data_IF_799493790388
#
_entry.id   IF_799493790388
#
_cell.length_a   1.000
_cell.length_b   1.000
_cell.length_c   1.000
_cell.angle_alpha   90.00
_cell.angle_beta   90.00
_cell.angle_gamma   90.00
#
_symmetry.space_group_name_H-M   'P 1'
#
loop_
_entity.id
_entity.type
_entity.pdbx_description
1 polymer ?
#
# COMPACT_ATOMS: atom_id res chain seq x y z
N UNK A 1 -1.14 -26.32 -13.56
CA UNK A 1 -1.37 -25.14 -14.21
C UNK A 1 -0.06 -24.69 -14.07
N UNK A 2 0.25 -23.35 -15.27
CA UNK A 2 1.77 -22.99 -15.29
C UNK A 2 0.72 -20.89 -14.79
N UNK A 3 1.86 -20.80 -14.50
CA UNK A 3 1.70 -19.29 -13.50
C UNK A 3 2.66 -18.63 -14.10
N UNK A 4 2.64 -17.35 -14.70
CA UNK A 4 3.06 -16.03 -15.66
C UNK A 4 2.93 -14.76 -14.30
N UNK A 5 3.87 -14.49 -14.03
CA UNK A 5 3.92 -13.37 -13.42
C UNK A 5 4.39 -11.89 -13.80
N UNK A 6 4.27 -10.98 -14.05
CA UNK A 6 4.34 -9.88 -14.61
C UNK A 6 4.55 -8.77 -14.37
N UNK A 7 5.42 -7.94 -14.64
CA UNK A 7 5.56 -6.42 -13.32
C UNK A 7 6.36 -5.51 -14.44
N UNK A 8 5.24 -4.75 -14.40
CA UNK A 8 5.98 -3.51 -15.46
C UNK A 8 5.76 -2.16 -15.11
N UNK A 9 6.59 -1.02 -15.83
CA UNK A 9 7.14 0.42 -15.01
C UNK A 9 6.04 1.63 -15.90
N UNK A 10 5.32 2.44 -15.36
CA UNK A 10 4.07 3.69 -15.57
C UNK A 10 4.71 4.22 -16.57
N UNK A 11 5.70 4.23 -17.56
CA UNK A 11 5.74 4.96 -18.87
C UNK A 11 4.73 4.83 -20.06
N UNK A 12 4.58 5.43 -20.54
CA UNK A 12 3.52 5.69 -21.95
C UNK A 12 3.99 4.80 -22.69
N UNK A 13 5.76 5.07 -23.44
CA UNK A 13 6.32 4.53 -23.63
C UNK A 13 6.68 2.74 -23.69
N UNK A 14 6.79 2.44 -22.81
CA UNK A 14 6.73 1.16 -21.98
C UNK A 14 5.37 0.38 -22.49
N UNK A 15 4.35 1.06 -22.11
CA UNK A 15 3.03 0.35 -22.60
C UNK A 15 2.90 -0.14 -23.81
N UNK A 16 3.11 0.16 -24.92
CA UNK A 16 3.41 -0.63 -26.40
C UNK A 16 4.57 -1.53 -26.36
N UNK A 17 5.41 -1.52 -25.43
CA UNK A 17 6.82 -2.54 -25.74
C UNK A 17 6.09 -3.70 -24.52
N UNK A 18 4.96 -3.37 -23.67
CA UNK A 18 4.85 -4.03 -22.45
C UNK A 18 3.63 -4.86 -23.38
N UNK A 19 2.78 -4.77 -24.27
CA UNK A 19 1.34 -5.10 -25.01
C UNK A 19 1.89 -6.29 -26.03
N UNK A 20 3.17 -5.66 -27.09
CA UNK A 20 4.11 -6.48 -27.43
C UNK A 20 4.88 -7.59 -27.01
N UNK A 21 4.91 -7.57 -25.44
CA UNK A 21 5.44 -8.45 -25.06
C UNK A 21 4.50 -9.92 -24.75
N UNK A 22 3.49 -9.23 -24.21
CA UNK A 22 2.73 -9.88 -23.79
C UNK A 22 2.07 -10.75 -24.77
N UNK A 23 1.57 -9.86 -25.99
CA UNK A 23 1.44 -10.70 -27.33
C UNK A 23 2.55 -12.27 -27.94
N UNK A 24 3.56 -11.53 -27.73
CA UNK A 24 4.47 -12.38 -27.99
C UNK A 24 4.33 -13.85 -26.64
N UNK A 25 4.23 -13.70 -25.49
CA UNK A 25 3.99 -14.43 -24.43
C UNK A 25 2.93 -14.95 -24.55
N UNK A 26 1.44 -14.48 -24.61
CA UNK A 26 0.30 -15.13 -25.66
C UNK A 26 0.40 -16.89 -26.53
N UNK A 27 0.91 -15.88 -27.83
CA UNK A 27 1.32 -16.92 -28.76
C UNK A 27 2.24 -17.96 -28.90
N UNK A 28 3.41 -17.85 -28.07
CA UNK A 28 4.47 -18.81 -27.40
C UNK A 28 3.41 -20.08 -26.93
N UNK A 29 2.51 -19.19 -25.87
CA UNK A 29 1.48 -20.49 -24.84
C UNK A 29 1.08 -21.43 -25.62
N UNK A 30 -0.12 -20.17 -26.47
CA UNK A 30 -1.04 -21.01 -27.21
C UNK A 30 0.11 -21.88 -28.61
N UNK A 31 1.23 -21.97 -29.44
CA UNK A 31 1.64 -22.42 -30.20
C UNK A 31 2.36 -24.28 -29.52
N UNK A 32 2.24 -23.58 -28.42
CA UNK A 32 2.70 -24.95 -27.51
C UNK A 32 1.75 -25.41 -26.41
N UNK A 33 0.60 -25.29 -26.70
CA UNK A 33 -0.55 -25.54 -26.55
C UNK A 33 -0.61 -25.20 -24.42
N UNK A 34 -0.03 -24.66 -24.27
CA UNK A 34 0.23 -24.14 -22.62
C UNK A 34 -0.86 -23.72 -22.38
N UNK A 35 -1.39 -22.95 -23.11
CA UNK A 35 -2.45 -21.63 -22.87
C UNK A 35 -3.98 -22.12 -22.06
N UNK A 36 -4.34 -23.02 -22.08
CA UNK A 36 -5.27 -23.42 -21.88
C UNK A 36 -5.13 -23.59 -20.49
N UNK A 37 -3.83 -24.18 -19.50
CA UNK A 37 -3.18 -24.40 -18.50
C UNK A 37 -2.81 -23.58 -17.76
N UNK A 38 -2.47 -22.07 -18.52
CA UNK A 38 -1.64 -20.80 -17.83
C UNK A 38 -3.03 -19.94 -17.28
N UNK A 39 -2.42 -19.40 -15.99
CA UNK A 39 -2.46 -18.11 -15.78
C UNK A 39 -1.57 -17.22 -15.46
N UNK A 40 -2.08 -16.17 -15.75
CA UNK A 40 -1.42 -15.12 -15.91
C UNK A 40 -1.83 -13.62 -15.15
N UNK A 41 -1.15 -13.09 -14.48
CA UNK A 41 -1.06 -12.07 -13.45
C UNK A 41 -0.43 -11.06 -14.11
N UNK A 42 -0.62 -10.13 -14.67
CA UNK A 42 -0.29 -8.80 -14.56
C UNK A 42 0.09 -7.66 -13.81
N UNK A 43 0.42 -6.86 -12.84
CA UNK A 43 0.45 -5.68 -12.38
C UNK A 43 1.54 -4.86 -12.57
N UNK A 44 1.54 -3.64 -11.80
CA UNK A 44 2.38 -2.75 -11.75
C UNK A 44 2.87 -2.13 -10.35
N UNK A 45 4.08 -2.13 -10.25
CA UNK A 45 4.98 -1.48 -9.69
C UNK A 45 4.27 -0.40 -8.72
N UNK A 46 3.69 0.27 -7.55
CA UNK A 46 3.05 1.54 -7.63
C UNK A 46 4.45 2.37 -7.73
N UNK A 47 4.49 3.50 -8.59
CA UNK A 47 5.13 4.10 -8.60
C UNK A 47 5.60 4.76 -7.32
N UNK A 48 6.73 5.43 -6.89
CA UNK A 48 7.12 5.77 -5.80
C UNK A 48 5.70 7.17 -5.74
N UNK A 49 5.18 7.43 -5.25
CA UNK A 49 4.63 8.81 -5.20
C UNK A 49 5.41 10.22 -5.38
N UNK A 50 5.53 10.29 -6.37
CA UNK A 50 6.74 11.94 -7.22
C UNK A 50 6.87 11.79 -5.88
N UNK A 51 8.35 11.79 -5.20
CA UNK A 51 8.21 11.71 -3.87
C UNK A 51 8.26 13.36 -3.65
N UNK A 52 7.16 13.22 -2.78
CA UNK A 52 6.83 14.94 -2.28
C UNK A 52 7.87 15.35 -1.50
N UNK A 53 8.84 15.80 -2.30
CA UNK A 53 10.08 16.38 -1.38
C UNK A 53 9.39 17.10 -0.34
N UNK A 54 9.37 16.37 0.67
CA UNK A 54 9.24 17.14 2.40
C UNK A 54 10.57 17.56 2.70
N UNK A 55 10.51 18.53 2.50
CA UNK A 55 11.64 19.34 2.87
C UNK A 55 11.81 19.71 4.69
N UNK A 56 12.15 18.24 5.06
CA UNK A 56 11.71 18.37 6.24
C UNK A 56 12.42 19.61 6.85
N UNK A 57 11.73 20.39 7.87
CA UNK A 57 12.71 20.95 9.21
C UNK A 57 13.68 20.36 9.29
N UNK A 58 15.16 20.59 8.84
CA UNK A 58 16.37 20.10 9.71
C UNK A 58 16.85 21.18 10.81
N UNK A 59 15.99 21.42 11.78
CA UNK A 59 16.69 22.12 13.15
C UNK A 59 17.70 21.57 13.71
N UNK A 60 19.10 22.10 14.26
CA UNK A 60 19.89 21.72 14.66
C UNK A 60 19.69 20.48 15.90
N UNK A 61 18.22 20.35 16.27
CA UNK A 61 17.83 19.67 17.89
C UNK A 61 17.29 18.40 17.11
N UNK A 62 16.88 17.96 15.93
CA UNK A 62 15.80 16.89 15.90
C UNK A 62 16.46 16.27 14.58
N UNK A 63 16.09 14.56 14.62
CA UNK A 63 16.63 13.74 14.09
C UNK A 63 15.58 13.62 13.18
N UNK A 64 15.41 13.80 11.83
CA UNK A 64 14.07 13.38 10.98
C UNK A 64 14.78 11.69 10.61
N UNK A 65 14.27 10.85 9.96
CA UNK A 65 14.13 9.62 9.60
C UNK A 65 12.52 9.22 8.56
N UNK A 66 12.49 9.47 7.41
CA UNK A 66 11.44 9.55 6.25
C UNK A 66 11.81 7.80 6.05
N UNK A 67 10.16 6.83 5.99
CA UNK A 67 10.14 5.80 6.23
C UNK A 67 8.87 5.84 5.32
N UNK A 68 8.53 5.29 3.89
CA UNK A 68 7.76 5.22 3.14
C UNK A 68 6.45 6.43 3.41
N UNK A 69 5.74 6.82 3.65
CA UNK A 69 4.48 7.74 4.00
C UNK A 69 4.62 8.27 5.49
N UNK A 70 5.63 7.70 5.93
CA UNK A 70 5.88 8.43 7.86
C UNK A 70 7.23 8.77 7.79
N UNK A 71 7.28 10.24 8.14
CA UNK A 71 8.09 11.07 8.86
C UNK A 71 8.14 10.65 10.37
N UNK A 72 9.22 10.37 10.75
CA UNK A 72 9.45 10.16 12.33
C UNK A 72 10.64 11.54 12.97
N UNK A 73 10.05 11.96 13.93
CA UNK A 73 10.76 13.14 14.56
C UNK A 73 11.41 12.43 15.68
N UNK A 74 12.31 12.47 16.21
CA UNK A 74 13.52 12.42 17.42
C UNK A 74 13.75 13.74 17.52
N UNK A 75 13.29 14.53 18.86
CA UNK A 75 13.72 15.59 19.44
C UNK A 75 14.49 15.33 20.42
N UNK A 76 15.92 16.38 20.33
CA UNK A 76 17.12 16.45 21.67
C UNK A 76 16.01 16.55 23.01
N UNK A 77 15.07 17.86 23.05
CA UNK A 77 14.35 17.89 23.87
C UNK A 77 13.31 17.35 23.59
N UNK A 78 12.28 16.64 24.65
CA UNK A 78 11.64 15.85 24.74
C UNK A 78 10.37 16.44 25.82
N UNK A 79 10.49 17.28 26.37
CA UNK A 79 9.43 18.34 27.41
C UNK A 79 8.39 17.97 26.52
N UNK A 80 7.03 18.11 27.23
CA UNK A 80 5.65 18.46 26.67
C UNK A 80 5.59 19.32 25.89
N UNK A 81 6.22 20.72 26.14
CA UNK A 81 6.04 21.69 25.43
C UNK A 81 6.25 22.28 24.43
N UNK A 82 7.78 21.51 24.48
CA UNK A 82 8.56 21.29 22.88
C UNK A 82 8.34 20.45 22.09
N UNK A 83 8.03 19.31 22.29
CA UNK A 83 6.90 18.24 21.10
C UNK A 83 5.42 18.99 21.01
N UNK A 84 4.83 19.48 21.64
CA UNK A 84 4.08 20.53 21.10
C UNK A 84 3.77 21.32 20.44
N UNK A 85 4.76 22.09 20.53
CA UNK A 85 5.23 23.13 19.52
C UNK A 85 5.23 22.86 18.22
N UNK A 86 6.48 21.78 18.80
CA UNK A 86 6.76 21.25 17.20
C UNK A 86 6.02 20.67 16.58
N UNK A 87 5.41 19.82 16.63
CA UNK A 87 4.24 19.16 15.92
C UNK A 87 3.07 20.00 15.56
N UNK A 88 2.59 21.24 16.58
CA UNK A 88 2.10 22.44 16.00
C UNK A 88 2.74 23.54 14.67
N UNK A 89 3.75 23.52 14.83
CA UNK A 89 4.80 23.80 13.60
C UNK A 89 4.30 22.95 12.00
N UNK A 90 4.43 21.92 12.13
CA UNK A 90 3.77 20.69 11.33
C UNK A 90 2.77 21.20 10.77
N UNK A 91 1.71 21.56 11.42
CA UNK A 91 0.20 21.65 10.70
C UNK A 91 0.18 22.31 9.63
N UNK A 92 1.16 23.44 9.47
CA UNK A 92 0.96 25.08 8.50
C UNK A 92 1.84 23.73 7.15
N UNK A 93 1.94 22.43 7.29
CA UNK A 93 2.86 22.19 5.79
C UNK A 93 1.42 21.29 4.96
N UNK A 94 1.00 21.67 4.03
CA UNK A 94 0.47 21.58 3.04
C UNK A 94 0.42 19.62 2.58
N UNK A 95 1.50 19.16 2.78
CA UNK A 95 1.97 17.87 2.10
C UNK A 95 1.18 16.99 3.52
N UNK A 96 1.02 17.06 4.64
CA UNK A 96 0.76 16.74 5.59
C UNK A 96 -0.63 16.25 5.98
N UNK A 97 -0.72 14.74 5.89
CA UNK A 97 -2.41 14.32 6.44
C UNK A 97 -2.41 14.17 7.67
N UNK A 98 -1.36 13.70 8.42
CA UNK A 98 -1.99 13.63 10.10
C UNK A 98 -0.44 14.22 10.57
N UNK A 99 -0.88 14.88 11.98
CA UNK A 99 0.25 14.41 12.46
C UNK A 99 0.13 14.22 14.16
N UNK A 100 1.35 13.20 14.57
CA UNK A 100 0.76 12.58 15.99
C UNK A 100 2.36 13.10 16.70
N UNK A 101 1.91 13.04 18.44
CA UNK A 101 3.01 13.16 19.39
C UNK A 101 2.89 11.91 20.06
N UNK A 102 4.19 12.11 20.63
CA UNK A 102 3.94 11.00 21.96
C UNK A 102 3.90 11.59 23.20
N UNK A 103 2.84 10.96 24.01
CA UNK A 103 2.39 11.39 25.72
C UNK A 103 2.81 10.26 26.59
N UNK A 104 3.42 10.22 26.91
CA UNK A 104 3.07 8.92 28.15
C UNK A 104 1.60 9.04 29.17
N UNK A 105 0.96 8.05 29.68
CA UNK A 105 -0.09 8.25 29.56
C UNK A 105 -0.39 6.95 31.30
N UNK A 106 -0.82 7.20 31.73
CA UNK A 106 -0.82 5.81 33.11
C UNK A 106 0.72 4.80 33.04
N UNK A 107 1.99 5.31 32.39
CA UNK A 107 3.17 4.26 32.29
C UNK A 107 3.24 3.28 31.09
N UNK A 108 1.97 4.45 29.76
CA UNK A 108 2.39 3.74 28.55
C UNK A 108 2.34 4.78 27.75
N UNK A 109 2.99 4.33 26.86
CA UNK A 109 3.19 5.53 25.42
C UNK A 109 1.92 5.36 24.59
N UNK A 110 1.85 6.56 24.15
CA UNK A 110 0.46 7.03 23.21
C UNK A 110 0.96 7.94 22.26
N UNK A 111 0.19 7.79 20.94
CA UNK A 111 0.44 8.76 19.85
C UNK A 111 -1.06 9.34 19.79
N UNK A 112 -0.69 10.75 20.30
CA UNK A 112 -1.78 11.59 20.57
C UNK A 112 -2.15 12.12 19.12
N UNK A 113 -3.20 12.78 18.16
CA UNK A 113 -3.39 13.31 17.11
C UNK A 113 -3.37 14.56 17.34
N UNK A 114 -2.34 15.73 17.34
CA UNK A 114 -2.60 17.04 16.72
C UNK A 114 -3.18 17.63 15.71
N UNK A 115 -2.84 16.73 14.49
CA UNK A 115 -3.85 17.48 13.48
C UNK A 115 -4.02 15.90 12.16
N UNK A 116 -5.16 16.86 11.95
CA UNK A 116 -5.39 16.20 10.35
C UNK A 116 -6.05 16.87 9.34
N UNK A 117 -5.53 17.12 8.35
CA UNK A 117 -5.70 17.75 7.13
C UNK A 117 -7.36 18.08 6.62
N UNK A 118 -7.74 19.14 6.73
CA UNK A 118 -9.20 19.16 6.42
C UNK A 118 -9.32 18.46 5.02
N UNK A 119 -8.24 18.92 3.68
CA UNK A 119 -8.01 17.86 2.62
C UNK A 119 -8.54 16.50 2.00
N UNK A 120 -7.93 15.79 3.54
CA UNK A 120 -7.83 14.54 3.68
C UNK A 120 -9.13 14.28 3.48
N UNK A 121 -10.03 13.49 2.28
CA UNK A 121 -11.25 12.91 2.13
C UNK A 121 -11.28 11.89 0.93
N UNK A 122 -12.62 11.17 1.01
CA UNK A 122 -12.33 9.92 0.81
C UNK A 122 -11.85 9.10 0.57
N UNK A 123 -11.45 7.80 -0.35
CA UNK A 123 -10.47 7.02 0.22
C UNK A 123 -9.29 7.20 0.86
N UNK A 124 -8.36 8.17 0.83
CA UNK A 124 -7.30 8.30 1.48
C UNK A 124 -7.78 9.08 3.46
N UNK A 125 -9.01 9.54 3.64
CA UNK A 125 -9.39 9.66 4.73
C UNK A 125 -9.80 8.47 5.26
N UNK A 126 -10.32 7.39 4.72
CA UNK A 126 -11.12 5.96 4.63
C UNK A 126 -9.39 5.24 5.46
N UNK A 127 -8.49 4.97 4.23
CA UNK A 127 -7.33 4.59 4.70
C UNK A 127 -6.61 4.84 6.13
N UNK A 128 -6.35 5.93 6.01
CA UNK A 128 -5.75 7.12 7.19
C UNK A 128 -7.03 6.07 8.24
N UNK A 129 -7.87 6.35 8.68
CA UNK A 129 -8.48 5.83 9.82
C UNK A 129 -8.60 4.64 10.14
N UNK A 130 -8.22 3.86 9.18
CA UNK A 130 -8.03 2.50 9.30
C UNK A 130 -6.81 1.69 9.79
N UNK A 131 -5.90 2.47 9.06
CA UNK A 131 -4.33 1.73 8.97
C UNK A 131 -3.60 2.89 10.25
N UNK A 132 -3.99 4.21 10.33
CA UNK A 132 -3.08 4.98 11.00
C UNK A 132 -2.99 4.29 12.83
N UNK A 133 -4.08 3.99 12.92
CA UNK A 133 -4.26 3.59 14.70
C UNK A 133 -3.31 2.05 14.88
N UNK A 134 -3.71 1.20 13.91
CA UNK A 134 -2.75 0.03 13.85
C UNK A 134 -1.08 0.10 13.96
N UNK A 135 -0.77 1.28 13.20
CA UNK A 135 0.88 1.67 12.42
C UNK A 135 1.12 2.13 14.30
N UNK A 136 0.05 3.22 14.90
CA UNK A 136 0.58 4.12 15.93
C UNK A 136 1.00 3.41 16.76
N UNK A 137 0.06 2.08 17.33
CA UNK A 137 0.08 1.26 18.28
C UNK A 137 1.39 0.62 17.98
N UNK A 138 1.89 -0.30 16.97
CA UNK A 138 3.31 -1.03 16.96
C UNK A 138 4.34 -0.12 17.01
N UNK A 139 4.27 1.04 16.74
CA UNK A 139 5.26 1.95 16.46
C UNK A 139 5.71 2.50 18.29
N UNK A 140 4.63 2.35 18.97
CA UNK A 140 4.81 3.29 20.47
C UNK A 140 5.65 2.60 21.35
N UNK A 141 6.66 3.10 21.18
CA UNK A 141 7.66 2.32 22.57
C UNK A 141 8.79 3.31 23.17
N UNK A 142 9.38 3.22 24.47
CA UNK A 142 10.06 3.77 24.96
C UNK A 142 11.49 4.91 23.82
N UNK A 143 11.74 4.28 23.20
CA UNK A 143 12.63 4.75 21.98
C UNK A 143 12.33 4.45 20.42
N UNK A 144 10.71 4.99 20.49
CA UNK A 144 9.99 5.58 18.86
C UNK A 144 10.10 7.06 19.48
N UNK A 145 10.29 7.48 18.06
CA UNK A 145 9.48 8.82 17.38
C UNK A 145 8.88 9.60 18.36
N UNK A 146 9.31 11.11 19.05
CA UNK A 146 8.77 11.84 19.59
C UNK A 146 7.30 12.45 19.15
N UNK A 147 7.36 12.83 17.55
CA UNK A 147 6.31 13.39 16.67
C UNK A 147 6.35 12.37 15.42
N UNK A 148 5.54 11.98 14.81
CA UNK A 148 5.01 11.11 13.85
C UNK A 148 4.06 12.26 12.70
N UNK A 149 4.57 12.51 11.71
CA UNK A 149 3.62 12.90 10.77
C UNK A 149 3.48 12.12 9.36
N UNK A 150 2.42 11.85 9.33
CA UNK A 150 1.98 11.32 7.91
C UNK A 150 1.95 12.16 6.90
N UNK A 151 2.59 11.60 5.83
CA UNK A 151 1.91 12.18 3.97
C UNK A 151 0.98 12.14 3.82
N UNK A 152 0.13 13.37 2.93
CA UNK A 152 -0.93 13.16 2.39
C UNK A 152 -0.78 11.68 1.63
N UNK A 153 -1.29 10.94 1.47
CA UNK A 153 -0.43 9.29 0.66
C UNK A 153 -2.41 9.67 -0.71
N UNK A 154 -1.78 9.58 -1.74
CA UNK A 154 -2.55 9.07 -2.67
C UNK A 154 -2.54 7.59 -2.98
N UNK A 155 -3.17 7.03 -2.64
CA UNK A 155 -3.04 5.43 -2.83
C UNK A 155 -3.02 5.12 -4.55
N UNK A 156 -2.00 4.84 -4.56
CA UNK A 156 -1.38 4.82 -6.31
C UNK A 156 -2.43 3.73 -6.61
N UNK A 157 -3.10 3.69 -7.25
CA UNK A 157 -3.85 2.22 -7.50
C UNK A 157 -3.25 1.62 -8.90
N UNK A 158 -2.65 0.55 -8.21
CA UNK A 158 -2.00 -0.44 -9.82
C UNK A 158 -3.04 -1.05 -10.43
N UNK A 159 -2.57 -1.10 -11.82
CA UNK A 159 -3.58 -2.39 -12.53
C UNK A 159 -3.06 -3.99 -11.51
N UNK A 160 -4.19 -4.29 -11.57
CA UNK A 160 -4.38 -5.96 -11.29
C UNK A 160 -5.10 -6.49 -12.32
N UNK A 161 -4.42 -7.40 -13.37
CA UNK A 161 -4.95 -8.30 -14.67
C UNK A 161 -4.68 -9.57 -14.08
N UNK A 162 -5.85 -10.21 -13.99
CA UNK A 162 -5.97 -11.36 -13.55
C UNK A 162 -6.68 -12.11 -15.31
N UNK A 163 -5.82 -13.10 -15.60
CA UNK A 163 -6.16 -13.47 -16.77
C UNK A 163 -6.01 -15.18 -16.89
N UNK A 164 -7.27 -16.23 -16.86
CA UNK A 164 -6.72 -17.57 -17.00
C UNK A 164 -8.06 -18.11 -18.01
N UNK A 165 -8.17 -19.23 -18.83
CA UNK A 165 -8.63 -19.57 -19.86
C UNK A 165 -10.30 -20.55 -19.20
N UNK A 166 -9.71 -20.49 -17.83
CA UNK A 166 -10.73 -21.25 -16.81
C UNK A 166 -11.43 -20.67 -15.59
N UNK A 167 -11.65 -19.23 -15.24
CA UNK A 167 -12.02 -18.59 -15.28
C UNK A 167 -13.61 -18.17 -15.72
N UNK A 168 -14.15 -18.32 -14.21
CA UNK A 168 -16.09 -18.19 -14.62
C UNK A 168 -16.67 -16.98 -15.39
N UNK A 169 -16.02 -16.20 -16.08
CA UNK A 169 -16.72 -14.85 -16.31
C UNK A 169 -17.84 -14.83 -17.56
N UNK A 170 -18.24 -15.93 -17.20
CA UNK A 170 -19.37 -16.50 -18.45
C UNK A 170 -20.16 -15.84 -17.27
N UNK A 171 -20.65 -16.10 -15.85
CA UNK A 171 -21.45 -15.73 -15.37
C UNK A 171 -21.25 -13.92 -14.59
N UNK A 172 -21.96 -13.48 -14.98
CA UNK A 172 -21.89 -11.64 -15.08
C UNK A 172 -22.07 -11.42 -13.31
N UNK A 173 -22.61 -12.43 -12.27
CA UNK A 173 -22.51 -12.04 -10.75
C UNK A 173 -20.82 -12.06 -10.37
N UNK A 174 -19.85 -12.74 -10.93
CA UNK A 174 -18.59 -13.19 -10.37
C UNK A 174 -18.17 -12.40 -11.16
N UNK A 175 -18.50 -11.98 -12.53
CA UNK A 175 -17.26 -10.74 -13.51
C UNK A 175 -17.53 -9.40 -12.80
N UNK A 176 -18.72 -8.99 -11.83
CA UNK A 176 -19.35 -8.09 -11.27
C UNK A 176 -18.21 -7.92 -10.07
N UNK A 177 -18.01 -8.83 -9.05
CA UNK A 177 -17.62 -8.92 -7.90
C UNK A 177 -16.31 -9.04 -8.33
N UNK A 178 -15.47 -9.54 -8.93
CA UNK A 178 -14.11 -9.06 -9.70
C UNK A 178 -13.75 -7.55 -9.56
N UNK A 179 -14.32 -7.30 -11.02
CA UNK A 179 -14.66 -5.81 -11.32
C UNK A 179 -14.46 -4.79 -9.82
N UNK A 180 -15.43 -4.73 -9.13
CA UNK A 180 -15.62 -3.85 -7.85
C UNK A 180 -14.61 -4.53 -6.79
N UNK A 181 -14.11 -5.46 -6.55
CA UNK A 181 -13.26 -5.91 -5.68
C UNK A 181 -12.22 -5.33 -5.33
N UNK A 182 -11.70 -4.78 -4.41
CA UNK A 182 -10.21 -3.66 -4.23
C UNK A 182 -9.36 -4.78 -3.61
N UNK A 183 -8.41 -4.74 -4.19
CA UNK A 183 -7.12 -5.86 -3.84
C UNK A 183 -6.14 -4.88 -3.36
N UNK A 184 -5.91 -5.43 -2.26
CA UNK A 184 -4.83 -4.45 -1.19
C UNK A 184 -2.70 -5.41 -2.20
N UNK A 185 -2.18 -4.91 -2.35
CA UNK A 185 -0.71 -4.95 -2.95
C UNK A 185 -0.35 -6.35 -2.31
N UNK A 186 -0.56 -6.46 -0.51
CA UNK A 186 -0.16 -7.55 -0.10
C UNK A 186 -1.24 -8.96 0.11
N UNK A 187 -2.42 -8.18 -0.76
CA UNK A 187 -3.40 -9.54 -1.39
C UNK A 187 -2.92 -10.45 -2.48
N UNK A 188 -2.25 -9.93 -2.83
CA UNK A 188 -1.46 -10.64 -4.25
C UNK A 188 -0.87 -11.85 -3.73
N UNK A 189 0.06 -11.95 -2.91
CA UNK A 189 0.68 -13.09 -2.06
C UNK A 189 -0.70 -14.26 -2.01
N UNK A 190 -1.33 -14.07 -1.66
CA UNK A 190 -2.57 -14.83 -0.50
C UNK A 190 -3.22 -15.58 -2.35
N UNK A 191 -3.59 -14.60 -3.00
CA UNK A 191 -4.39 -14.93 -4.09
C UNK A 191 -3.35 -15.60 -5.29
N UNK A 192 -1.91 -15.93 -5.67
CA UNK A 192 -1.07 -16.21 -6.05
C UNK A 192 -1.02 -17.88 -5.37
N UNK A 193 -0.79 -18.48 -4.30
CA UNK A 193 -0.62 -19.41 -3.35
C UNK A 193 -2.70 -20.19 -3.47
N UNK A 194 -3.22 -19.09 -3.59
CA UNK A 194 -4.46 -20.15 -3.73
C UNK A 194 -5.00 -20.63 -5.20
N UNK A 195 -4.31 -19.41 -6.33
CA UNK A 195 -4.55 -20.19 -7.68
C UNK A 195 -3.68 -21.23 -7.88
N UNK A 196 -2.56 -21.59 -6.97
CA UNK A 196 -1.28 -22.77 -6.93
C UNK A 196 -1.31 -24.03 -6.65
N UNK A 197 -2.79 -23.84 -5.60
CA UNK A 197 -3.80 -24.83 -4.65
C UNK A 197 -2.86 -24.90 -3.66
N UNK A 198 -1.68 -23.96 -3.26
CA UNK A 198 -0.97 -23.99 -1.89
C UNK A 198 -2.01 -23.37 -0.96
N UNK A 199 -1.33 -24.09 0.27
CA UNK A 199 -2.17 -23.21 1.85
C UNK A 199 -1.54 -22.18 2.22
N UNK A 200 -2.46 -21.00 2.23
CA UNK A 200 -1.71 -19.22 3.07
C UNK A 200 -1.38 -20.25 4.26
N UNK A 201 -0.26 -19.47 4.68
CA UNK A 201 0.37 -19.14 5.94
C UNK A 201 -0.76 -18.60 7.09
N UNK A 202 -0.42 -19.14 8.41
CA UNK A 202 -1.33 -18.70 9.26
C UNK A 202 -0.01 -17.27 9.35
N UNK A 203 -1.32 -16.08 9.48
CA UNK A 203 -0.04 -14.65 9.89
C UNK A 203 0.17 -14.05 8.31
N UNK A 204 0.14 -14.46 7.24
CA UNK A 204 0.05 -13.32 6.08
C UNK A 204 -0.79 -12.21 6.14
N UNK A 205 -0.52 -10.93 6.34
CA UNK A 205 -0.65 -9.67 5.99
C UNK A 205 -1.96 -9.55 5.15
N UNK A 206 -2.06 -10.20 3.97
CA UNK A 206 -3.25 -10.05 3.12
C UNK A 206 -4.51 -10.98 3.13
N UNK A 207 -5.34 -10.81 2.45
CA UNK A 207 -6.73 -12.14 2.46
C UNK A 207 -6.70 -12.67 1.24
N UNK A 208 -7.20 -13.90 0.93
CA UNK A 208 -7.88 -14.50 -0.10
C UNK A 208 -9.06 -13.61 -0.61
N UNK A 209 -9.09 -13.60 -2.31
CA UNK A 209 -10.33 -13.39 -2.90
C UNK A 209 -11.32 -14.18 -2.87
N UNK A 210 -10.94 -15.73 -2.77
CA UNK A 210 -11.94 -16.79 -2.88
C UNK A 210 -11.41 -17.23 -4.62
N UNK A 211 -10.43 -16.85 -5.52
CA UNK A 211 -10.57 -16.45 -6.58
C UNK A 211 -10.18 -18.45 -7.08
N UNK A 212 -9.76 -19.42 -6.28
CA UNK A 212 -10.22 -20.63 -6.73
C UNK A 212 -11.63 -21.38 -6.47
N UNK A 213 -12.59 -20.43 -6.09
CA UNK A 213 -14.13 -20.78 -6.33
C UNK A 213 -14.54 -20.55 -8.08
N UNK A 214 -13.58 -19.58 -8.38
CA UNK A 214 -14.45 -18.70 -9.51
C UNK A 214 -13.34 -19.40 -11.05
N UNK A 215 -13.00 -20.33 -10.92
CA UNK A 215 -11.86 -21.28 -11.44
C UNK A 215 -12.58 -22.89 -12.35
N UNK A 216 -12.84 -22.98 -13.25
CA UNK A 216 -13.27 -24.41 -13.17
C UNK A 216 -12.60 -25.02 -13.12
#
# INVERSE_FOLDING_TARGET
WKLVLAMFSNSLTDLFQVDEQLGRILTCLEENKLLSDTVIILTSHPTQPAKTRFDAPKPENIQTEVKDTVLRFHLKNKDEKSVLKFSASLKTKPELSEVHYKKEISGRFHYIKNFRSSELEGSQLEWAKNQVPSLLQSLASEKSPDVLAFTAFDPQRVPLLVWSPNLRLDNPVIKNQLEQTRVRFVDIHPILLELMGLPIEPGSDGSSLGIKSLIY
#
